data_IF_402961064767
#
_entry.id   IF_402961064767
#
_cell.length_a   1.000
_cell.length_b   1.000
_cell.length_c   1.000
_cell.angle_alpha   90.00
_cell.angle_beta   90.00
_cell.angle_gamma   90.00
#
_symmetry.space_group_name_H-M   'P 1'
#
loop_
_entity.id
_entity.type
_entity.pdbx_description
1 polymer ?
#
# COMPACT_ATOMS: atom_id res chain seq x y z
N UNK A 1 -1.23 2.71 -36.19
CA UNK A 1 -2.40 3.13 -35.61
C UNK A 1 -2.04 3.80 -34.91
N UNK A 2 -2.83 5.32 -34.58
CA UNK A 2 -2.89 5.99 -33.64
C UNK A 2 -3.11 6.01 -32.77
N UNK A 3 -2.17 6.58 -30.80
CA UNK A 3 -2.66 5.76 -30.19
C UNK A 3 -2.14 6.76 -28.89
N UNK A 4 -2.96 6.96 -27.77
CA UNK A 4 -2.91 7.80 -26.77
C UNK A 4 -2.17 7.03 -25.48
N UNK A 5 -0.58 7.63 -24.76
CA UNK A 5 -0.59 7.20 -24.09
C UNK A 5 -0.24 7.90 -22.64
N UNK A 6 -1.08 7.69 -21.71
CA UNK A 6 -0.46 8.19 -20.69
C UNK A 6 0.35 7.47 -19.66
N UNK A 7 1.45 8.41 -19.28
CA UNK A 7 2.26 8.08 -18.12
C UNK A 7 1.72 7.99 -16.63
N UNK A 8 1.85 6.88 -15.52
CA UNK A 8 1.46 7.00 -14.72
C UNK A 8 2.65 6.69 -13.08
N UNK A 9 2.81 7.72 -12.38
CA UNK A 9 3.51 7.44 -11.60
C UNK A 9 4.30 9.07 -10.66
N UNK A 10 5.04 8.77 -9.43
CA UNK A 10 5.77 9.36 -8.71
C UNK A 10 6.46 10.85 -9.52
N UNK A 11 6.53 11.61 -9.24
CA UNK A 11 7.73 12.53 -9.58
C UNK A 11 9.45 11.81 -9.89
N UNK A 12 10.78 11.62 -10.53
CA UNK A 12 11.74 10.62 -10.55
C UNK A 12 11.41 9.09 -10.38
N UNK A 13 10.30 8.61 -11.26
CA UNK A 13 9.66 7.27 -11.36
C UNK A 13 10.51 6.82 -13.22
N UNK A 14 11.17 7.67 -13.76
CA UNK A 14 11.31 7.98 -14.75
C UNK A 14 10.58 7.80 -16.02
N UNK A 15 9.23 8.41 -16.35
CA UNK A 15 7.88 8.90 -17.23
C UNK A 15 9.08 9.40 -18.44
N UNK A 16 9.27 10.39 -17.87
CA UNK A 16 9.72 11.46 -19.09
C UNK A 16 11.13 10.73 -19.71
N UNK A 17 12.02 10.18 -18.99
CA UNK A 17 12.90 9.36 -19.97
C UNK A 17 12.41 8.44 -20.82
N UNK A 18 11.41 7.47 -20.45
CA UNK A 18 11.25 6.43 -20.82
C UNK A 18 9.76 7.23 -22.18
N UNK A 19 9.16 8.13 -22.23
CA UNK A 19 8.48 9.18 -23.40
C UNK A 19 9.83 9.72 -24.52
N UNK A 20 10.57 10.07 -23.90
CA UNK A 20 11.60 10.46 -24.61
C UNK A 20 12.34 9.24 -25.54
N UNK A 21 12.77 8.30 -25.12
CA UNK A 21 12.86 6.85 -25.60
C UNK A 21 11.94 6.52 -26.94
N UNK A 22 10.36 6.27 -26.61
CA UNK A 22 9.88 6.33 -27.32
C UNK A 22 9.82 6.87 -28.55
N UNK A 23 9.39 8.06 -28.59
CA UNK A 23 9.97 8.85 -29.58
C UNK A 23 11.09 9.12 -30.28
N UNK A 24 12.37 8.97 -29.95
CA UNK A 24 13.26 8.45 -30.34
C UNK A 24 13.40 7.50 -31.09
N UNK A 25 12.34 6.27 -30.98
CA UNK A 25 12.26 5.08 -31.29
C UNK A 25 11.51 4.95 -32.97
N UNK A 26 10.83 5.87 -32.49
CA UNK A 26 9.71 6.30 -33.61
C UNK A 26 9.69 6.82 -35.04
N UNK A 27 9.18 6.99 -36.40
CA UNK A 27 10.12 7.73 -36.97
C UNK A 27 9.33 9.09 -37.00
N UNK A 28 10.31 10.03 -37.23
CA UNK A 28 9.88 11.87 -37.09
C UNK A 28 8.60 11.80 -37.50
N UNK A 29 8.17 12.97 -36.51
CA UNK A 29 6.60 12.99 -36.50
C UNK A 29 5.83 12.18 -36.68
N UNK A 30 5.89 11.33 -36.27
CA UNK A 30 4.98 10.69 -35.89
C UNK A 30 4.48 10.22 -34.34
N UNK A 31 5.39 10.71 -33.62
CA UNK A 31 4.79 10.27 -31.90
C UNK A 31 5.37 12.02 -31.18
N UNK A 32 4.70 11.81 -30.33
CA UNK A 32 4.74 13.82 -29.41
C UNK A 32 5.06 13.17 -28.27
N UNK A 33 5.35 14.09 -27.28
CA UNK A 33 5.23 14.38 -25.96
C UNK A 33 4.41 15.33 -25.62
N UNK A 34 3.47 15.60 -24.80
CA UNK A 34 3.28 16.55 -24.33
C UNK A 34 3.25 16.21 -22.84
N UNK A 35 3.98 17.52 -21.93
CA UNK A 35 3.87 17.64 -20.65
C UNK A 35 3.66 18.97 -19.83
N UNK A 36 2.74 19.09 -18.90
CA UNK A 36 2.51 19.61 -18.75
C UNK A 36 3.85 20.44 -17.44
N UNK A 37 4.58 20.16 -17.15
CA UNK A 37 5.84 20.86 -16.25
C UNK A 37 6.37 21.84 -17.54
N UNK A 38 6.71 21.33 -18.65
CA UNK A 38 6.95 21.67 -19.74
C UNK A 38 6.21 22.82 -20.69
N UNK A 39 4.84 22.91 -20.55
CA UNK A 39 3.76 23.42 -20.75
C UNK A 39 3.91 24.74 -19.84
N UNK A 40 3.92 24.63 -18.56
CA UNK A 40 4.10 25.76 -16.82
C UNK A 40 5.09 26.55 -17.41
N UNK A 41 6.27 25.95 -17.68
CA UNK A 41 7.56 26.31 -17.88
C UNK A 41 7.56 27.76 -19.40
N UNK A 42 6.25 27.06 -20.31
CA UNK A 42 6.48 28.19 -21.44
C UNK A 42 5.29 28.70 -21.48
N UNK A 43 4.30 29.04 -21.13
CA UNK A 43 2.92 29.63 -20.46
C UNK A 43 3.21 30.93 -19.58
N UNK A 44 3.91 30.43 -18.46
CA UNK A 44 4.02 30.57 -17.48
C UNK A 44 5.14 30.91 -16.37
N UNK A 45 6.31 30.98 -16.89
CA UNK A 45 7.72 30.91 -16.54
C UNK A 45 7.53 30.09 -15.16
N UNK A 46 7.30 28.82 -15.23
CA UNK A 46 7.09 27.78 -14.17
C UNK A 46 6.20 28.61 -13.06
N UNK A 47 5.74 29.42 -12.95
CA UNK A 47 4.54 30.02 -12.03
C UNK A 47 3.40 29.28 -11.53
N UNK A 48 3.06 28.29 -10.65
CA UNK A 48 2.35 27.99 -10.31
C UNK A 48 0.71 28.52 -9.87
N UNK A 49 0.04 28.59 -10.19
CA UNK A 49 -1.53 28.69 -9.38
C UNK A 49 -2.66 28.68 -10.16
N UNK A 50 -3.99 28.66 -9.51
CA UNK A 50 -5.22 27.60 -9.88
C UNK A 50 -5.57 27.92 -11.27
N UNK A 51 -5.37 29.31 -11.84
CA UNK A 51 -5.84 29.90 -12.96
C UNK A 51 -4.67 29.54 -14.08
N UNK A 52 -3.60 29.38 -13.70
CA UNK A 52 -2.61 29.15 -14.49
C UNK A 52 -2.53 27.73 -15.15
N UNK A 53 -3.16 26.62 -13.77
CA UNK A 53 -2.84 25.43 -13.60
C UNK A 53 -4.47 24.92 -14.61
N UNK A 54 -5.51 25.57 -14.87
CA UNK A 54 -6.52 25.37 -16.15
C UNK A 54 -6.09 25.80 -17.52
N UNK A 55 -5.66 26.54 -17.41
CA UNK A 55 -4.67 27.37 -18.97
C UNK A 55 -4.22 26.26 -19.36
N UNK A 56 -2.85 25.40 -18.65
CA UNK A 56 -2.09 24.63 -18.69
C UNK A 56 -2.48 23.25 -19.11
N UNK A 57 -3.61 22.82 -18.45
CA UNK A 57 -4.51 21.71 -18.78
C UNK A 57 -5.37 22.35 -20.29
N UNK A 58 -6.11 23.57 -20.29
CA UNK A 58 -7.05 23.70 -21.57
C UNK A 58 -5.31 23.42 -22.83
N UNK A 59 -4.38 24.16 -22.85
CA UNK A 59 -3.72 23.87 -23.73
C UNK A 59 -3.15 22.24 -24.01
N UNK A 60 -2.88 21.68 -22.70
CA UNK A 60 -2.61 20.36 -23.06
C UNK A 60 -3.24 19.48 -23.88
N UNK A 61 -4.62 19.41 -23.63
CA UNK A 61 -5.88 18.60 -24.20
C UNK A 61 -6.28 19.39 -25.37
N UNK A 62 -5.93 20.79 -25.75
CA UNK A 62 -5.78 21.29 -26.69
C UNK A 62 -4.98 20.34 -28.08
N UNK A 63 -3.73 20.33 -27.44
CA UNK A 63 -2.12 19.99 -28.00
C UNK A 63 -2.56 18.25 -28.59
N UNK A 64 -2.93 17.85 -27.38
CA UNK A 64 -3.58 16.17 -27.43
C UNK A 64 -4.51 15.73 -28.58
N UNK A 65 -5.50 16.42 -28.31
CA UNK A 65 -6.45 16.19 -29.33
C UNK A 65 -6.11 17.05 -30.60
N UNK A 66 -5.28 18.08 -31.17
CA UNK A 66 -4.82 18.62 -32.54
C UNK A 66 -3.79 17.44 -32.60
N UNK A 67 -3.58 16.75 -32.55
CA UNK A 67 -2.03 15.81 -32.83
C UNK A 67 -2.43 14.61 -33.19
N UNK A 68 -3.67 14.43 -32.27
CA UNK A 68 -4.22 12.85 -32.67
C UNK A 68 -5.31 13.01 -33.45
N UNK A 69 -6.27 14.10 -34.10
CA UNK A 69 -7.24 14.11 -35.23
C UNK A 69 -6.02 14.57 -36.30
N UNK A 70 -4.50 14.49 -36.39
CA UNK A 70 -3.78 14.37 -37.57
C UNK A 70 -3.13 13.29 -37.44
N UNK A 71 -3.56 11.92 -36.84
CA UNK A 71 -2.89 10.64 -36.49
C UNK A 71 -1.68 10.30 -36.34
N UNK A 72 -1.26 11.55 -35.36
CA UNK A 72 0.31 11.61 -34.64
C UNK A 72 -0.40 10.55 -33.36
N UNK A 73 0.68 9.90 -33.03
CA UNK A 73 0.64 9.27 -31.35
C UNK A 73 0.41 10.55 -30.64
N UNK A 74 0.56 10.44 -29.11
CA UNK A 74 0.94 11.18 -28.23
C UNK A 74 1.02 10.35 -26.65
N UNK A 75 2.06 10.70 -26.44
CA UNK A 75 2.30 10.32 -24.54
C UNK A 75 2.69 11.69 -23.79
N UNK A 76 1.51 11.59 -23.05
CA UNK A 76 1.28 12.49 -21.94
C UNK A 76 2.27 12.01 -20.46
N UNK A 77 3.05 12.26 -20.92
CA UNK A 77 4.18 12.32 -19.56
C UNK A 77 4.02 13.34 -18.56
N UNK A 78 2.72 13.24 -17.85
CA UNK A 78 2.58 13.67 -16.25
C UNK A 78 3.00 12.74 -15.66
N UNK A 79 2.62 12.93 -13.81
CA UNK A 79 2.33 12.34 -13.01
C UNK A 79 1.04 11.25 -12.68
N UNK A 80 0.06 12.03 -13.25
CA UNK A 80 -1.07 11.08 -13.67
C UNK A 80 -1.98 10.25 -12.77
N UNK A 81 -1.64 10.91 -11.01
CA UNK A 81 -1.75 9.58 -10.06
C UNK A 81 -3.15 9.91 -9.98
N UNK A 82 -3.84 10.69 -10.04
CA UNK A 82 -5.50 11.54 -9.78
C UNK A 82 -6.10 10.94 -10.87
N UNK A 83 -6.63 10.10 -10.12
CA UNK A 83 -7.87 9.20 -11.43
C UNK A 83 -8.73 9.86 -12.37
N UNK A 84 -9.33 11.55 -12.30
CA UNK A 84 -9.92 11.87 -12.62
C UNK A 84 -8.82 12.18 -14.00
N UNK A 85 -7.47 12.35 -14.03
CA UNK A 85 -6.44 12.41 -15.31
C UNK A 85 -6.64 11.45 -16.06
N UNK A 86 -7.49 10.48 -15.40
CA UNK A 86 -7.22 9.00 -16.55
C UNK A 86 -8.55 9.06 -17.30
N UNK A 87 -9.77 9.23 -16.84
CA UNK A 87 -11.12 9.51 -17.19
C UNK A 87 -11.18 10.61 -18.30
N UNK A 88 -10.48 11.29 -17.93
CA UNK A 88 -10.45 13.06 -18.58
C UNK A 88 -9.80 12.70 -20.18
N UNK A 89 -8.48 11.98 -19.93
CA UNK A 89 -7.27 11.27 -21.25
C UNK A 89 -8.59 10.05 -21.81
N UNK A 90 -9.17 8.97 -20.83
CA UNK A 90 -9.57 8.08 -22.00
C UNK A 90 -10.69 8.68 -22.91
N UNK A 91 -11.32 10.04 -22.45
CA UNK A 91 -12.73 10.42 -23.18
C UNK A 91 -12.31 11.27 -23.96
N UNK A 92 -10.86 11.90 -24.62
CA UNK A 92 -10.21 12.47 -25.54
C UNK A 92 -9.63 11.30 -26.56
N UNK A 93 -9.53 10.35 -26.42
CA UNK A 93 -8.83 9.33 -26.39
C UNK A 93 -10.28 8.65 -27.25
N UNK A 94 -11.79 8.14 -26.77
CA UNK A 94 -12.71 7.84 -26.99
C UNK A 94 -13.35 8.92 -28.24
N UNK A 95 -12.95 9.90 -28.11
CA UNK A 95 -13.61 10.96 -28.71
C UNK A 95 -13.27 11.20 -30.19
N UNK A 96 -12.05 10.39 -30.35
CA UNK A 96 -10.82 10.17 -31.78
C UNK A 96 -11.15 8.93 -31.97
N UNK A 97 -12.05 8.07 -31.55
CA UNK A 97 -11.52 6.58 -31.83
C UNK A 97 -10.22 5.92 -32.05
N UNK A 98 -9.17 6.39 -30.88
CA UNK A 98 -7.80 5.95 -30.80
C UNK A 98 -7.98 4.91 -29.94
N UNK A 99 -6.65 4.28 -29.77
CA UNK A 99 -6.52 3.16 -28.84
C UNK A 99 -5.66 4.56 -27.56
N UNK A 100 -6.63 3.82 -26.19
CA UNK A 100 -5.73 4.17 -25.11
C UNK A 100 -4.72 3.40 -24.16
N UNK A 101 -3.40 3.32 -23.81
CA UNK A 101 -2.46 3.20 -23.00
C UNK A 101 -2.47 3.69 -21.76
N UNK A 102 -2.03 3.01 -20.43
CA UNK A 102 -1.18 3.22 -18.92
C UNK A 102 -0.39 2.09 -19.18
N UNK A 103 0.92 3.33 -19.29
CA UNK A 103 2.23 3.05 -19.02
C UNK A 103 2.41 3.24 -17.30
N UNK A 104 2.58 2.12 -16.74
CA UNK A 104 2.14 2.52 -15.16
C UNK A 104 3.90 2.57 -14.54
N UNK A 105 4.31 3.55 -13.66
CA UNK A 105 5.60 3.09 -13.14
C UNK A 105 5.06 3.30 -11.86
N UNK A 106 4.31 3.47 -11.10
CA UNK A 106 3.63 3.27 -9.41
C UNK A 106 4.39 2.15 -8.51
N UNK A 107 5.23 1.08 -9.60
CA UNK A 107 5.72 -0.01 -8.89
C UNK A 107 7.57 0.48 -8.78
N UNK A 108 7.42 1.97 -9.12
CA UNK A 108 9.21 2.21 -8.61
C UNK A 108 9.29 2.90 -7.01
N UNK A 109 9.79 1.85 -6.20
CA UNK A 109 9.75 2.55 -4.82
C UNK A 109 10.13 3.93 -4.31
N UNK A 110 9.66 4.48 -3.42
CA UNK A 110 9.62 5.54 -2.82
C UNK A 110 10.90 6.63 -2.86
N UNK A 111 11.72 5.79 -2.40
CA UNK A 111 12.85 6.29 -1.96
C UNK A 111 13.81 6.58 -3.08
N UNK A 112 13.47 5.18 -4.50
CA UNK A 112 14.28 5.56 -5.63
C UNK A 112 13.79 7.09 -6.16
N UNK A 113 12.62 7.22 -6.19
CA UNK A 113 11.86 8.28 -6.78
C UNK A 113 12.42 9.65 -6.03
N UNK A 114 12.47 9.47 -4.83
CA UNK A 114 13.41 10.85 -3.67
C UNK A 114 14.55 10.99 -4.38
N UNK A 115 15.54 9.80 -4.27
CA UNK A 115 16.75 10.07 -4.37
C UNK A 115 17.30 10.52 -6.06
N UNK A 116 16.06 9.77 -6.89
CA UNK A 116 16.01 10.69 -8.01
C UNK A 116 15.71 12.03 -8.15
N UNK A 117 14.97 12.09 -7.66
CA UNK A 117 14.26 13.24 -7.72
C UNK A 117 15.57 14.58 -7.53
N UNK A 118 16.34 14.23 -6.29
CA UNK A 118 17.27 15.27 -5.63
C UNK A 118 18.35 15.55 -7.19
N UNK A 119 18.39 14.41 -7.89
CA UNK A 119 19.21 14.90 -8.81
C UNK A 119 19.23 15.62 -10.44
N UNK A 120 17.91 16.21 -9.60
CA UNK A 120 17.36 17.05 -11.08
C UNK A 120 17.63 18.13 -10.95
N UNK A 121 17.73 18.94 -12.18
CA UNK A 121 17.79 20.12 -12.31
C UNK A 121 16.29 21.14 -11.82
N UNK A 122 15.56 20.20 -11.91
CA UNK A 122 14.20 21.03 -11.44
C UNK A 122 13.45 19.77 -10.38
N UNK A 123 14.21 19.99 -9.35
CA UNK A 123 13.45 18.54 -8.07
C UNK A 123 12.58 19.42 -8.15
N UNK A 124 10.98 18.39 -7.55
CA UNK A 124 9.66 18.90 -6.88
C UNK A 124 10.37 19.08 -5.41
N UNK A 125 10.63 17.84 -4.68
CA UNK A 125 11.27 18.01 -3.58
C UNK A 125 10.34 16.82 -2.36
N UNK A 126 11.48 16.45 -1.53
CA UNK A 126 11.35 15.09 -0.64
C UNK A 126 9.76 15.44 -0.18
N UNK A 127 9.41 16.22 0.42
CA UNK A 127 8.16 16.36 1.03
C UNK A 127 6.78 15.92 -0.26
N UNK A 128 6.95 16.56 -1.47
CA UNK A 128 5.62 17.07 -2.19
C UNK A 128 5.83 15.78 -2.83
N UNK A 129 6.89 14.77 -3.01
CA UNK A 129 6.90 12.83 -3.78
C UNK A 129 6.53 12.19 -2.34
N UNK A 130 6.58 12.48 -1.70
CA UNK A 130 5.85 11.69 0.31
C UNK A 130 4.60 11.90 -0.07
N UNK A 131 3.79 13.43 -0.28
CA UNK A 131 2.24 13.45 0.10
C UNK A 131 1.75 12.72 -1.21
N UNK A 132 2.10 12.79 -2.28
CA UNK A 132 1.96 12.41 -3.37
C UNK A 132 1.94 10.79 -3.41
N UNK A 133 2.82 10.36 -2.79
CA UNK A 133 2.90 8.87 -2.37
C UNK A 133 1.42 8.80 -1.48
N UNK A 134 1.06 8.91 -0.44
CA UNK A 134 0.35 9.07 0.85
C UNK A 134 -0.95 9.40 0.32
N UNK A 135 -1.02 10.52 -0.95
CA UNK A 135 -3.04 10.66 -1.04
C UNK A 135 -3.12 9.64 -2.10
N UNK A 136 -2.26 9.06 -3.12
CA UNK A 136 -2.15 8.19 -4.16
C UNK A 136 -2.05 6.83 -4.77
N UNK A 137 -0.72 6.39 -3.63
CA UNK A 137 -0.21 5.15 -4.06
C UNK A 137 -0.49 4.29 -2.31
N UNK A 138 -0.69 5.21 -1.33
CA UNK A 138 -0.58 4.58 -0.29
C UNK A 138 -2.08 4.12 0.02
N UNK A 139 -2.71 2.88 0.54
CA UNK A 139 -4.12 2.46 0.06
C UNK A 139 -4.59 3.15 1.32
N UNK A 140 -5.81 3.66 1.17
CA UNK A 140 -6.79 4.58 2.25
C UNK A 140 -7.13 3.64 3.24
N UNK A 141 -7.57 3.86 4.32
CA UNK A 141 -7.83 3.22 5.36
C UNK A 141 -9.79 2.80 4.61
N UNK A 142 -9.99 1.62 4.60
CA UNK A 142 -11.38 0.84 4.59
C UNK A 142 -11.90 1.42 5.57
N UNK A 143 -13.23 1.64 5.44
CA UNK A 143 -14.28 2.01 6.65
C UNK A 143 -14.08 0.89 6.87
N UNK A 144 -14.21 0.81 8.94
CA UNK A 144 -14.23 -0.08 9.58
C UNK A 144 -15.82 -1.08 9.25
N UNK A 145 -15.13 -2.19 9.41
CA UNK A 145 -16.15 -3.30 9.12
C UNK A 145 -16.79 -2.87 10.10
N UNK A 146 -18.22 -3.46 9.66
CA UNK A 146 -19.75 -3.34 10.02
C UNK A 146 -19.74 -4.08 11.03
N UNK A 147 -20.45 -3.93 12.51
CA UNK A 147 -20.45 -4.81 13.44
C UNK A 147 -21.61 -5.68 12.91
N UNK A 148 -21.96 -6.97 13.43
CA UNK A 148 -22.81 -8.25 13.03
C UNK A 148 -23.41 -8.34 14.65
N UNK A 149 -24.59 -7.85 14.76
CA UNK A 149 -25.47 -8.06 15.72
C UNK A 149 -25.20 -9.89 16.36
N UNK A 150 -25.25 -9.97 17.44
CA UNK A 150 -25.14 -11.23 18.38
C UNK A 150 -23.56 -12.29 18.31
N UNK A 151 -22.84 -11.46 17.12
CA UNK A 151 -21.61 -11.96 17.36
C UNK A 151 -20.70 -11.60 18.30
N UNK A 152 -19.60 -11.84 19.39
CA UNK A 152 -18.77 -11.60 20.35
C UNK A 152 -17.76 -10.17 19.87
N UNK A 153 -17.77 -9.52 20.86
CA UNK A 153 -16.18 -8.77 20.57
C UNK A 153 -15.46 -9.16 20.51
N UNK A 154 -14.37 -9.15 19.80
CA UNK A 154 -13.16 -9.96 19.92
C UNK A 154 -11.41 -8.62 19.90
N UNK A 155 -10.56 -8.83 20.77
CA UNK A 155 -9.18 -8.43 19.91
C UNK A 155 -8.22 -9.41 19.30
N UNK A 156 -7.56 -9.15 18.50
CA UNK A 156 -6.91 -9.90 17.82
C UNK A 156 -5.20 -9.60 18.32
N UNK A 157 -4.40 -10.43 18.68
CA UNK A 157 -3.38 -10.29 19.19
C UNK A 157 -2.36 -11.27 18.35
N UNK A 158 -1.30 -10.79 18.08
CA UNK A 158 0.03 -11.33 17.35
C UNK A 158 0.77 -11.79 18.36
N UNK A 159 1.61 -13.03 17.80
CA UNK A 159 2.68 -13.05 18.92
C UNK A 159 4.17 -13.20 18.86
N UNK A 160 5.10 -13.10 18.10
CA UNK A 160 5.74 -12.50 17.95
C UNK A 160 6.48 -11.08 17.90
N UNK A 161 6.99 -10.74 18.56
CA UNK A 161 7.58 -9.16 19.07
C UNK A 161 6.44 -8.86 19.67
N UNK A 162 4.99 -9.10 19.93
CA UNK A 162 3.47 -8.96 20.41
C UNK A 162 3.61 -9.62 22.05
N UNK A 163 3.27 -10.52 22.12
CA UNK A 163 2.91 -11.03 23.09
C UNK A 163 4.47 -12.02 23.69
N UNK A 164 5.16 -12.91 22.70
CA UNK A 164 6.45 -13.42 22.73
C UNK A 164 7.11 -12.42 22.25
N UNK A 165 8.05 -12.37 23.40
CA UNK A 165 9.94 -11.87 22.84
C UNK A 165 11.14 -12.68 22.40
N UNK A 166 11.54 -12.69 21.41
CA UNK A 166 11.95 -13.92 20.84
C UNK A 166 13.50 -14.29 21.09
N UNK A 167 14.24 -13.27 21.95
CA UNK A 167 15.58 -13.32 22.50
C UNK A 167 16.13 -13.33 21.25
N UNK A 168 17.23 -14.71 21.26
CA UNK A 168 17.95 -15.05 20.35
C UNK A 168 17.78 -15.57 19.05
N UNK A 169 16.71 -15.99 19.33
CA UNK A 169 15.73 -16.67 18.10
C UNK A 169 15.45 -16.31 16.87
N UNK A 170 16.25 -17.01 15.79
CA UNK A 170 15.34 -16.16 14.36
C UNK A 170 14.33 -16.48 13.85
N UNK A 171 13.69 -15.68 13.39
CA UNK A 171 12.38 -15.50 12.56
C UNK A 171 11.88 -16.25 12.14
N UNK A 172 12.19 -17.06 12.01
CA UNK A 172 12.11 -18.82 11.14
C UNK A 172 12.40 -20.06 11.71
N UNK A 173 12.65 -19.68 12.76
CA UNK A 173 13.05 -20.60 13.99
C UNK A 173 12.40 -21.72 14.20
N UNK A 174 11.41 -22.39 13.98
CA UNK A 174 9.72 -22.74 13.98
C UNK A 174 9.94 -24.17 15.28
N UNK A 175 11.40 -24.55 16.08
CA UNK A 175 11.08 -25.44 16.55
C UNK A 175 12.14 -25.25 18.20
N UNK A 176 12.01 -24.05 17.83
CA UNK A 176 12.51 -23.32 19.61
C UNK A 176 11.74 -22.02 20.24
N UNK A 177 10.48 -21.96 19.59
CA UNK A 177 9.38 -21.00 20.03
C UNK A 177 8.92 -21.38 21.19
N UNK A 178 9.21 -22.10 21.85
CA UNK A 178 8.85 -22.83 22.97
C UNK A 178 10.03 -22.09 24.37
N UNK A 179 10.97 -21.21 23.38
CA UNK A 179 12.50 -20.51 24.29
C UNK A 179 11.77 -18.92 24.61
N UNK A 180 10.72 -18.89 23.82
CA UNK A 180 10.44 -17.21 23.50
C UNK A 180 10.13 -17.06 25.38
N UNK A 181 10.39 -15.54 25.50
CA UNK A 181 10.67 -14.81 26.71
C UNK A 181 9.35 -14.46 26.34
N UNK A 182 8.52 -13.62 27.20
CA UNK A 182 6.84 -12.86 27.45
C UNK A 182 7.37 -11.21 27.49
N UNK A 183 6.48 -10.46 26.55
CA UNK A 183 5.84 -8.98 26.97
C UNK A 183 5.03 -8.96 28.13
N UNK A 184 5.31 -8.95 29.05
CA UNK A 184 4.02 -9.09 30.36
C UNK A 184 3.22 -8.06 30.21
N UNK A 185 3.80 -7.15 30.05
CA UNK A 185 2.76 -5.37 29.91
C UNK A 185 1.63 -5.91 29.08
N UNK A 186 1.77 -6.37 27.65
CA UNK A 186 0.98 -6.70 26.53
C UNK A 186 0.16 -8.05 27.36
N UNK A 187 0.81 -8.89 27.79
CA UNK A 187 -0.14 -10.09 28.32
C UNK A 187 -1.15 -9.71 29.59
N UNK A 188 -0.71 -8.40 30.38
CA UNK A 188 -1.24 -8.29 31.28
C UNK A 188 -2.69 -7.32 30.45
N UNK A 189 -2.39 -6.63 29.80
CA UNK A 189 -3.07 -6.01 28.46
C UNK A 189 -4.22 -6.87 28.09
N UNK A 190 -3.74 -8.11 27.68
CA UNK A 190 -4.69 -9.07 26.46
C UNK A 190 -5.37 -9.71 27.70
N UNK A 191 -4.87 -9.99 29.09
CA UNK A 191 -5.82 -10.83 30.22
C UNK A 191 -7.09 -9.62 30.42
N UNK A 192 -6.56 -8.56 30.84
CA UNK A 192 -7.58 -7.24 31.21
C UNK A 192 -8.82 -6.60 30.38
N UNK A 193 -8.13 -7.35 28.56
CA UNK A 193 -9.37 -7.22 27.96
C UNK A 193 -10.06 -8.31 27.87
N UNK A 194 -9.62 -9.43 27.57
CA UNK A 194 -10.44 -10.86 27.96
C UNK A 194 -11.35 -10.69 29.51
N UNK A 195 -11.14 -10.01 30.60
CA UNK A 195 -12.00 -9.79 31.51
C UNK A 195 -12.80 -8.84 31.41
N UNK A 196 -12.43 -8.29 30.50
CA UNK A 196 -13.71 -7.00 30.45
C UNK A 196 -14.71 -7.86 29.34
N UNK A 197 -14.67 -9.23 28.97
CA UNK A 197 -15.05 -10.04 27.93
C UNK A 197 -15.52 -9.80 26.80
N UNK A 198 -14.01 -9.30 26.02
CA UNK A 198 -13.74 -9.29 24.56
C UNK A 198 -13.16 -11.00 24.38
N UNK A 199 -12.98 -11.48 23.44
CA UNK A 199 -12.52 -12.82 22.90
C UNK A 199 -11.68 -12.47 22.26
N UNK A 200 -10.07 -13.32 23.20
CA UNK A 200 -9.24 -12.76 22.72
C UNK A 200 -8.48 -14.26 21.59
N UNK A 201 -8.54 -13.71 19.92
CA UNK A 201 -7.99 -14.13 18.86
C UNK A 201 -6.56 -14.39 18.95
N UNK A 202 -5.85 -15.34 19.02
CA UNK A 202 -4.48 -15.61 18.35
C UNK A 202 -3.90 -15.65 17.05
N UNK A 203 -3.99 -15.12 16.36
CA UNK A 203 -3.10 -14.81 14.98
C UNK A 203 -1.26 -14.66 14.99
N UNK A 204 -0.98 -15.36 14.18
CA UNK A 204 0.86 -15.53 13.98
C UNK A 204 0.99 -15.95 12.71
N UNK A 205 2.26 -14.93 12.30
CA UNK A 205 2.82 -15.74 11.38
C UNK A 205 3.98 -16.63 11.65
N UNK A 206 3.91 -17.41 12.41
CA UNK A 206 4.61 -18.80 12.28
C UNK A 206 3.89 -19.84 11.46
N UNK A 207 4.64 -20.34 11.32
CA UNK A 207 4.70 -21.91 10.42
C UNK A 207 3.50 -22.99 11.29
N UNK A 208 2.66 -23.20 10.54
CA UNK A 208 1.06 -24.69 11.69
C UNK A 208 1.91 -25.56 11.89
N UNK A 209 3.29 -25.62 11.52
CA UNK A 209 4.60 -26.92 11.97
C UNK A 209 4.67 -26.83 13.56
N UNK A 210 4.77 -25.88 13.81
CA UNK A 210 4.98 -25.36 15.53
C UNK A 210 3.75 -24.95 16.25
N UNK A 211 2.27 -25.42 15.78
CA UNK A 211 1.21 -25.12 16.32
C UNK A 211 1.04 -25.62 17.42
N UNK A 212 1.65 -26.87 17.84
CA UNK A 212 1.87 -27.72 19.17
C UNK A 212 2.58 -27.02 20.15
N UNK A 213 3.81 -26.67 19.48
CA UNK A 213 4.69 -25.99 20.81
C UNK A 213 4.59 -24.41 21.41
N UNK A 214 3.77 -23.93 20.03
CA UNK A 214 3.43 -22.48 20.20
C UNK A 214 2.15 -22.58 21.44
N UNK A 215 0.99 -23.41 20.63
CA UNK A 215 -0.17 -23.96 22.16
C UNK A 215 0.84 -24.27 23.31
N UNK A 216 1.09 -24.59 23.37
CA UNK A 216 1.69 -25.09 25.05
C UNK A 216 2.34 -23.80 25.42
N UNK A 217 3.35 -22.94 24.77
CA UNK A 217 3.68 -21.97 25.31
C UNK A 217 2.54 -20.74 25.61
N UNK A 218 1.55 -20.78 24.58
CA UNK A 218 0.52 -19.60 25.58
C UNK A 218 0.20 -20.31 26.84
N UNK A 219 -0.54 -21.63 26.58
CA UNK A 219 -0.68 -22.20 27.90
C UNK A 219 0.06 -22.01 29.03
N UNK A 220 0.94 -22.13 29.24
CA UNK A 220 2.63 -21.89 29.94
C UNK A 220 2.57 -20.37 30.73
N UNK A 221 2.27 -19.29 30.07
CA UNK A 221 2.70 -18.30 29.90
C UNK A 221 1.84 -17.52 30.23
N UNK A 222 0.87 -17.35 29.04
CA UNK A 222 -0.42 -16.48 29.17
C UNK A 222 -1.60 -16.84 30.44
N UNK A 223 -1.43 -18.54 30.39
CA UNK A 223 -2.23 -19.00 31.15
C UNK A 223 -3.23 -19.85 30.72
N UNK A 224 -3.65 -20.93 31.65
CA UNK A 224 -5.09 -22.37 31.02
C UNK A 224 -5.89 -21.93 30.10
N UNK A 225 -6.51 -20.75 30.50
CA UNK A 225 -7.55 -20.06 29.93
C UNK A 225 -7.48 -20.56 27.86
N UNK A 226 -5.78 -20.26 27.79
CA UNK A 226 -5.78 -20.19 26.38
C UNK A 226 -5.76 -21.17 25.68
N UNK A 227 -6.22 -22.01 26.32
CA UNK A 227 -5.69 -23.85 25.99
C UNK A 227 -6.73 -23.71 25.24
N UNK A 228 -8.42 -23.03 25.12
CA UNK A 228 -9.47 -23.11 24.08
C UNK A 228 -9.37 -21.68 23.05
N UNK A 229 -8.79 -20.64 23.92
CA UNK A 229 -8.60 -19.90 22.73
C UNK A 229 -8.37 -20.01 21.49
N UNK A 230 -8.83 -19.08 20.50
CA UNK A 230 -8.56 -19.62 18.66
C UNK A 230 -7.29 -19.31 18.67
N UNK A 231 -6.53 -20.06 17.68
CA UNK A 231 -4.88 -19.97 17.52
C UNK A 231 -5.13 -20.26 15.96
N UNK A 232 -4.94 -18.86 15.08
CA UNK A 232 -4.81 -19.03 13.64
C UNK A 232 -3.16 -18.79 13.22
N UNK A 233 -2.73 -19.70 12.48
CA UNK A 233 -1.27 -19.60 12.18
C UNK A 233 -1.34 -19.89 10.38
N UNK A 234 0.16 -19.37 9.86
CA UNK A 234 0.68 -19.48 8.67
C UNK A 234 0.34 -20.95 8.32
N UNK A 235 -0.60 -21.30 7.15
CA UNK A 235 -0.49 -22.45 6.17
C UNK A 235 1.03 -23.35 6.21
N UNK A 236 1.34 -24.34 6.77
CA UNK A 236 2.37 -25.20 6.04
C UNK A 236 2.87 -24.76 4.74
N UNK A 237 4.55 -24.35 4.88
CA UNK A 237 5.21 -24.08 4.22
C UNK A 237 4.81 -22.65 2.93
N UNK A 238 4.07 -21.97 3.56
CA UNK A 238 2.85 -20.65 2.81
C UNK A 238 4.52 -19.74 2.87
N UNK A 239 5.71 -19.43 2.39
CA UNK A 239 6.36 -18.30 2.05
C UNK A 239 5.92 -16.86 2.14
N UNK A 240 4.69 -16.75 1.66
CA UNK A 240 3.79 -15.00 1.17
C UNK A 240 4.53 -14.34 2.75
N UNK A 241 4.59 -12.90 2.36
CA UNK A 241 4.44 -12.11 3.40
C UNK A 241 3.76 -12.33 4.40
N UNK A 242 3.83 -11.83 5.74
CA UNK A 242 3.30 -11.52 6.51
C UNK A 242 1.63 -11.18 6.84
N UNK A 243 1.74 -9.78 6.04
CA UNK A 243 0.46 -9.23 6.15
C UNK A 243 -0.16 -9.81 4.88
N UNK A 244 0.06 -10.97 3.76
CA UNK A 244 -0.68 -11.18 3.09
C UNK A 244 -1.78 -12.70 3.46
N UNK A 245 -0.91 -13.32 4.76
CA UNK A 245 -1.26 -14.41 5.25
C UNK A 245 -2.53 -14.03 6.23
N UNK A 246 -1.71 -13.36 6.98
CA UNK A 246 -2.78 -12.93 8.02
C UNK A 246 -4.17 -11.93 7.47
N UNK A 247 -3.97 -11.01 6.54
CA UNK A 247 -5.16 -10.58 5.80
C UNK A 247 -6.04 -11.89 5.62
N UNK A 248 -5.45 -12.56 4.65
CA UNK A 248 -6.54 -14.11 4.52
C UNK A 248 -7.05 -14.81 5.53
N UNK A 249 -6.38 -14.86 6.68
CA UNK A 249 -6.70 -15.86 7.46
C UNK A 249 -7.95 -14.70 8.40
N UNK A 250 -7.50 -13.41 8.29
CA UNK A 250 -8.92 -12.37 8.86
C UNK A 250 -10.18 -12.30 7.86
N UNK A 251 -9.97 -12.63 6.91
CA UNK A 251 -10.67 -12.46 5.72
C UNK A 251 -11.57 -13.72 5.70
N UNK A 252 -10.93 -15.20 5.63
CA UNK A 252 -11.62 -16.24 5.69
C UNK A 252 -12.30 -16.78 7.36
N UNK A 253 -11.37 -16.43 8.55
CA UNK A 253 -11.63 -17.19 9.34
C UNK A 253 -12.31 -16.09 10.56
N UNK A 254 -12.21 -14.74 10.47
CA UNK A 254 -12.29 -13.95 11.83
C UNK A 254 -13.48 -13.56 11.04
N UNK A 255 -13.65 -12.30 10.00
CA UNK A 255 -14.36 -11.74 9.50
C UNK A 255 -16.07 -12.25 9.24
N UNK A 256 -16.91 -11.64 10.08
CA UNK A 256 -18.52 -11.62 10.02
C UNK A 256 -18.45 -13.01 11.04
N UNK A 257 -17.90 -13.74 11.75
CA UNK A 257 -17.84 -14.28 12.99
C UNK A 257 -17.60 -13.79 14.45
N UNK A 258 -16.61 -12.60 14.28
CA UNK A 258 -16.34 -11.61 15.53
C UNK A 258 -16.46 -10.07 14.71
N UNK A 259 -16.74 -9.46 15.93
CA UNK A 259 -16.71 -7.82 16.01
C UNK A 259 -15.24 -7.50 16.41
N UNK A 260 -14.50 -7.41 16.04
CA UNK A 260 -13.04 -7.35 16.02
C UNK A 260 -13.15 -5.80 16.60
N UNK A 261 -12.75 -4.97 17.39
CA UNK A 261 -12.50 -3.75 17.97
C UNK A 261 -11.39 -3.14 18.15
N UNK A 262 -10.09 -4.60 17.89
CA UNK A 262 -8.86 -3.61 18.38
C UNK A 262 -7.65 -5.11 17.83
N UNK A 263 -6.93 -4.78 17.47
CA UNK A 263 -5.78 -5.52 17.11
C UNK A 263 -4.71 -5.06 17.58
N UNK A 264 -3.68 -6.01 18.66
CA UNK A 264 -2.36 -5.84 18.98
C UNK A 264 -1.16 -6.59 18.22
N UNK A 265 -0.13 -5.39 17.35
CA UNK A 265 0.57 -6.00 16.62
C UNK A 265 1.81 -5.07 16.38
N UNK A 266 3.18 -6.10 16.58
CA UNK A 266 3.99 -4.96 16.42
C UNK A 266 4.79 -4.40 14.94
N UNK A 267 4.69 -5.09 14.06
CA UNK A 267 5.63 -4.89 12.93
C UNK A 267 4.65 -4.30 11.91
N UNK A 268 5.51 -2.63 11.15
CA UNK A 268 4.82 -2.45 10.84
C UNK A 268 4.19 -2.29 9.58
N UNK A 269 4.52 -3.33 8.59
CA UNK A 269 3.91 -3.76 7.34
C UNK A 269 2.44 -4.58 7.47
N UNK A 270 2.33 -5.02 8.74
CA UNK A 270 1.24 -5.86 9.29
C UNK A 270 0.20 -4.77 9.78
N UNK A 271 1.02 -3.97 10.51
CA UNK A 271 -0.09 -2.53 11.26
C UNK A 271 -0.70 -2.36 10.11
N UNK A 272 0.22 -1.79 9.37
CA UNK A 272 -0.08 -0.73 8.18
C UNK A 272 -1.24 -1.54 7.30
N UNK A 273 -1.13 -3.19 7.18
CA UNK A 273 -2.45 -3.80 6.75
C UNK A 273 -3.31 -3.61 7.55
N UNK A 274 -3.31 -4.23 8.65
CA UNK A 274 -4.66 -4.03 9.55
C UNK A 274 -5.11 -2.72 9.36
N UNK A 275 -4.68 -1.47 9.28
CA UNK A 275 -4.86 0.43 9.60
C UNK A 275 -5.57 -0.10 8.20
N UNK A 276 -5.26 -0.38 6.90
CA UNK A 276 -5.49 -0.71 5.94
C UNK A 276 -7.23 -1.43 5.81
N UNK A 277 -7.27 -2.10 5.97
CA UNK A 277 -8.38 -2.69 6.59
C UNK A 277 -9.57 -2.17 7.49
N UNK A 278 -9.50 -1.25 7.71
CA UNK A 278 -10.39 -0.35 9.12
C UNK A 278 -10.38 -0.99 10.21
N UNK A 279 -9.23 -1.37 10.49
CA UNK A 279 -9.14 -2.02 12.04
C UNK A 279 -8.60 -1.14 12.67
N UNK A 280 -8.74 -1.27 14.34
CA UNK A 280 -8.09 -0.11 15.12
C UNK A 280 -6.70 -0.71 15.61
N UNK A 281 -5.58 -0.20 15.04
CA UNK A 281 -4.58 -1.79 15.57
C UNK A 281 -3.28 -0.15 16.31
N UNK A 282 -3.24 -1.19 17.85
CA UNK A 282 -2.40 -0.38 18.53
C UNK A 282 -0.92 -1.09 18.90
N UNK A 283 0.31 -0.33 17.90
CA UNK A 283 1.35 -0.77 17.76
C UNK A 283 2.25 -1.25 19.18
N UNK A 284 2.21 -2.14 19.11
CA UNK A 284 2.75 -2.30 20.76
C UNK A 284 4.94 -2.33 21.20
N UNK A 285 5.62 -2.37 19.59
CA UNK A 285 6.70 -1.84 19.74
C UNK A 285 7.53 -1.80 18.19
N UNK A 286 8.64 -0.92 18.33
CA UNK A 286 9.01 -0.67 17.12
C UNK A 286 9.06 -1.77 15.95
N UNK A 287 8.46 -1.93 14.93
CA UNK A 287 8.48 -2.61 14.11
C UNK A 287 9.19 -2.96 12.87
N UNK A 288 9.70 -1.97 12.43
CA UNK A 288 10.23 -1.57 10.89
C UNK A 288 11.40 -2.48 10.58
N UNK A 289 10.68 -3.87 10.09
CA UNK A 289 11.43 -5.40 9.45
C UNK A 289 10.43 -5.88 8.67
#
# INVERSE_FOLDING_TARGET
>A
MTTLTMTKGLPGSGKTTWAREQVLKAMPGTVVIVCRDDLRDMLNAGRWSPKNETLVQNASDFLVSTFLSRGTSVIVADTNLNPEHQERLEGIAAARGVNFFVKDFTNVRLNTCISRDLKREKSVGEKVIRELHERYLVPKPSEPPQTVPGRPHAVLVDLDGTVAKRGDRSPFDWDRVDEDDVHQDVVDLVTTLRDAGAEIVFISGRDERAYMPTRAWLEQHIGSWTASAPLHMRPKWDMRKDGVVKEEIYRERILGRYNVWLVLDDRQQVVDMWRRLGLRTLQVAPGNF
#
